data_IF_449608550837
#
_entry.id   IF_449608550837
#
_cell.length_a   1.000
_cell.length_b   1.000
_cell.length_c   1.000
_cell.angle_alpha   90.00
_cell.angle_beta   90.00
_cell.angle_gamma   90.00
#
_symmetry.space_group_name_H-M   'P 1'
#
loop_
_entity.id
_entity.type
_entity.pdbx_description
1 polymer ?
#
# COMPACT_ATOMS: atom_id res chain seq x y z
N UNK A 1 35.88 -36.50 64.53
CA UNK A 1 34.81 -36.75 65.22
C UNK A 1 33.78 -35.93 64.65
N UNK A 2 32.59 -36.54 64.31
CA UNK A 2 31.54 -36.14 63.66
C UNK A 2 30.30 -35.86 64.55
N UNK A 3 29.29 -34.58 64.40
CA UNK A 3 28.16 -34.75 65.47
C UNK A 3 27.03 -35.11 63.75
N UNK A 4 26.47 -35.83 63.15
CA UNK A 4 25.40 -36.72 63.99
C UNK A 4 23.84 -35.42 63.45
N UNK A 5 23.05 -35.87 62.37
CA UNK A 5 21.88 -35.72 62.23
C UNK A 5 20.79 -35.31 63.22
N UNK A 6 20.31 -33.81 63.31
CA UNK A 6 19.10 -33.93 63.92
C UNK A 6 18.23 -33.87 62.69
N UNK A 7 16.68 -34.61 62.72
CA UNK A 7 16.06 -34.79 61.93
C UNK A 7 14.33 -34.39 62.77
N UNK A 8 13.70 -33.28 62.38
CA UNK A 8 12.51 -32.90 62.31
C UNK A 8 11.75 -32.04 61.33
N UNK A 9 11.18 -32.56 60.15
CA UNK A 9 9.90 -33.26 60.61
C UNK A 9 9.01 -31.30 60.88
N UNK A 10 8.16 -31.41 59.88
CA UNK A 10 6.58 -30.33 60.22
C UNK A 10 7.00 -28.81 60.50
N UNK A 11 7.49 -28.09 59.21
CA UNK A 11 6.90 -26.67 59.43
C UNK A 11 6.23 -26.51 58.29
N UNK A 12 4.64 -26.16 58.28
CA UNK A 12 3.85 -26.87 57.88
C UNK A 12 3.39 -25.74 56.61
N UNK A 13 2.93 -25.97 55.53
CA UNK A 13 3.00 -25.06 53.93
C UNK A 13 2.14 -24.45 54.18
N UNK A 14 2.52 -23.23 54.75
CA UNK A 14 1.82 -21.52 54.70
C UNK A 14 1.29 -21.20 53.24
N UNK A 15 0.47 -22.01 52.62
CA UNK A 15 0.24 -21.37 51.58
C UNK A 15 -0.29 -19.68 52.07
N UNK A 16 0.22 -18.73 52.56
CA UNK A 16 -0.10 -17.12 52.55
C UNK A 16 -0.29 -16.95 51.17
N UNK A 17 -1.58 -16.38 51.59
CA UNK A 17 -2.23 -15.96 50.47
C UNK A 17 -1.23 -14.97 49.17
N UNK A 18 -0.74 -15.61 48.04
CA UNK A 18 0.05 -14.33 46.80
C UNK A 18 -0.97 -13.56 46.50
N UNK A 19 -1.24 -12.89 47.61
CA UNK A 19 -1.56 -11.17 47.23
C UNK A 19 -0.57 -10.88 45.74
N UNK A 20 -1.54 -11.05 44.61
CA UNK A 20 -1.19 -10.72 43.33
C UNK A 20 -0.64 -9.70 42.90
N UNK A 21 0.79 -9.85 43.37
CA UNK A 21 1.63 -8.81 43.08
C UNK A 21 1.73 -8.27 41.72
N UNK A 22 1.34 -6.89 41.97
CA UNK A 22 1.24 -6.04 40.24
C UNK A 22 2.51 -6.77 39.68
N UNK A 23 2.26 -6.71 38.69
CA UNK A 23 3.34 -6.75 37.73
C UNK A 23 4.65 -6.00 37.72
N UNK A 24 4.35 -4.70 38.16
CA UNK A 24 5.67 -3.96 38.56
C UNK A 24 6.50 -3.95 39.45
N UNK A 25 5.64 -4.33 41.17
CA UNK A 25 6.13 -4.84 42.28
C UNK A 25 6.53 -5.74 41.77
N UNK A 26 6.15 -7.41 41.22
CA UNK A 26 6.92 -8.28 41.26
C UNK A 26 8.06 -8.13 40.35
N UNK A 27 8.56 -7.57 39.68
CA UNK A 27 9.46 -6.78 39.06
C UNK A 27 10.55 -6.05 40.21
N UNK A 28 10.35 -5.51 41.07
CA UNK A 28 11.05 -5.01 42.24
C UNK A 28 11.57 -5.74 42.84
N UNK A 29 10.57 -6.74 43.27
CA UNK A 29 10.93 -7.65 44.37
C UNK A 29 11.68 -8.66 43.42
N UNK A 30 12.15 -9.02 42.34
CA UNK A 30 12.91 -10.10 41.84
C UNK A 30 14.36 -8.95 41.91
N UNK A 31 14.65 -7.35 41.17
CA UNK A 31 15.32 -6.54 41.45
C UNK A 31 15.94 -6.36 43.16
N UNK A 32 15.30 -6.45 43.52
CA UNK A 32 15.55 -6.43 45.44
C UNK A 32 15.85 -7.96 46.00
N UNK A 33 15.82 -8.81 45.30
CA UNK A 33 16.14 -10.20 45.22
C UNK A 33 17.32 -10.54 44.64
N UNK A 34 17.41 -9.44 43.85
CA UNK A 34 19.17 -10.39 42.87
C UNK A 34 19.98 -9.03 43.52
N UNK A 35 19.64 -7.61 44.28
CA UNK A 35 20.54 -7.03 45.03
C UNK A 35 20.96 -7.52 46.01
N UNK A 36 20.02 -8.40 47.01
CA UNK A 36 20.76 -8.74 48.34
C UNK A 36 21.78 -10.38 47.82
N UNK A 37 21.22 -11.00 46.75
CA UNK A 37 21.57 -11.92 46.18
C UNK A 37 23.33 -11.44 45.93
N UNK A 38 23.47 -10.29 45.26
CA UNK A 38 24.89 -9.71 44.70
C UNK A 38 25.19 -9.14 46.60
N UNK A 39 24.46 -8.59 47.18
CA UNK A 39 25.42 -7.69 48.04
C UNK A 39 26.05 -9.16 49.26
N UNK A 40 24.95 -10.59 49.12
CA UNK A 40 25.55 -11.48 50.27
C UNK A 40 26.56 -12.20 49.39
N UNK A 41 26.27 -12.21 48.48
CA UNK A 41 27.79 -12.74 47.28
C UNK A 41 29.24 -11.98 48.03
N UNK A 42 28.76 -10.56 47.80
CA UNK A 42 29.98 -9.78 48.25
C UNK A 42 30.64 -9.32 49.57
N UNK A 43 29.57 -9.76 50.45
CA UNK A 43 29.95 -9.88 51.66
C UNK A 43 30.34 -11.23 51.82
N UNK A 44 30.29 -12.58 51.45
CA UNK A 44 30.67 -14.02 51.86
C UNK A 44 32.36 -13.54 51.10
N UNK A 45 32.54 -12.85 49.35
CA UNK A 45 34.36 -12.68 48.99
C UNK A 45 34.84 -11.81 50.11
N UNK A 46 34.36 -10.66 50.62
CA UNK A 46 35.18 -10.18 51.48
C UNK A 46 35.25 -10.47 52.60
N UNK A 47 34.81 -11.67 53.40
CA UNK A 47 35.08 -12.29 54.46
C UNK A 47 36.00 -13.44 54.36
N UNK A 48 36.09 -14.14 53.06
CA UNK A 48 37.14 -14.80 52.46
C UNK A 48 38.41 -14.49 52.01
N UNK A 49 38.50 -13.22 51.99
CA UNK A 49 39.36 -12.38 51.29
C UNK A 49 40.30 -11.42 52.89
N UNK A 50 39.51 -11.82 53.92
CA UNK A 50 39.94 -11.35 55.37
C UNK A 50 40.28 -12.46 56.00
N UNK A 51 39.80 -13.72 56.19
CA UNK A 51 40.36 -14.78 56.79
C UNK A 51 41.84 -15.00 56.06
N UNK A 52 41.98 -15.27 54.34
CA UNK A 52 43.20 -15.25 53.51
C UNK A 52 44.01 -13.96 53.96
N UNK A 53 43.86 -13.16 54.37
CA UNK A 53 45.37 -12.13 54.76
C UNK A 53 45.33 -12.43 55.99
N UNK A 54 44.47 -12.64 56.84
CA UNK A 54 44.73 -13.04 58.30
C UNK A 54 45.65 -14.52 58.28
N UNK A 55 45.54 -15.57 57.84
CA UNK A 55 46.26 -16.83 57.68
C UNK A 55 47.99 -16.55 57.00
N UNK A 56 47.85 -14.87 56.15
CA UNK A 56 49.23 -14.76 55.70
C UNK A 56 50.02 -13.66 56.68
N UNK A 57 49.26 -12.75 57.45
CA UNK A 57 49.74 -12.41 58.69
C UNK A 57 50.47 -13.36 59.55
N UNK A 58 49.90 -14.54 59.93
CA UNK A 58 49.67 -15.43 60.89
C UNK A 58 51.13 -16.00 60.77
N UNK A 59 51.39 -16.78 58.91
CA UNK A 59 52.22 -17.14 58.58
C UNK A 59 53.63 -16.23 58.35
N UNK A 60 53.83 -15.26 58.08
CA UNK A 60 54.52 -14.43 58.51
C UNK A 60 55.19 -13.90 59.92
N UNK A 61 54.48 -14.17 60.73
CA UNK A 61 54.69 -13.78 62.24
C UNK A 61 55.29 -15.25 62.71
N UNK A 62 54.93 -16.84 62.19
CA UNK A 62 55.88 -17.58 62.30
C UNK A 62 56.92 -17.71 61.54
N UNK A 63 57.15 -17.59 60.57
CA UNK A 63 58.17 -17.04 59.98
C UNK A 63 59.32 -16.49 60.50
N UNK A 64 59.02 -15.13 60.73
CA UNK A 64 59.54 -14.37 61.06
C UNK A 64 60.26 -14.34 63.25
N UNK A 65 59.25 -15.55 63.71
CA UNK A 65 60.27 -16.32 64.62
C UNK A 65 60.70 -17.44 64.55
N UNK A 66 60.35 -18.52 63.45
CA UNK A 66 61.62 -19.04 62.79
C UNK A 66 63.25 -18.42 62.55
N UNK A 67 63.00 -17.38 61.62
CA UNK A 67 64.35 -16.65 61.23
C UNK A 67 65.21 -16.13 62.78
N UNK A 68 64.29 -15.49 63.37
CA UNK A 68 64.97 -15.34 64.98
C UNK A 68 65.77 -16.34 65.81
N UNK A 69 64.89 -17.39 66.07
CA UNK A 69 65.59 -18.89 66.18
C UNK A 69 66.69 -19.04 65.52
N UNK A 70 66.68 -19.32 64.34
CA UNK A 70 67.69 -19.28 63.28
C UNK A 70 68.74 -18.80 63.25
N UNK A 71 68.41 -17.34 63.41
CA UNK A 71 70.08 -16.37 64.04
C UNK A 71 70.46 -17.09 64.93
N UNK A 72 69.83 -16.85 66.02
CA UNK A 72 70.26 -17.16 67.21
C UNK A 72 70.98 -17.94 67.31
N UNK A 73 70.45 -19.48 66.42
CA UNK A 73 71.79 -20.83 67.00
C UNK A 73 72.41 -20.56 66.49
N UNK A 74 71.81 -20.29 64.83
CA UNK A 74 73.55 -19.34 63.87
C UNK A 74 75.07 -19.00 65.00
N UNK A 75 74.55 -17.84 65.17
CA UNK A 75 75.14 -17.01 66.20
C UNK A 75 75.90 -17.85 67.07
N UNK A 76 74.92 -18.87 68.15
CA UNK A 76 75.87 -19.78 69.40
C UNK A 76 76.73 -20.26 68.08
N UNK A 77 76.51 -21.36 66.95
CA UNK A 77 77.29 -21.81 66.65
C UNK A 77 78.47 -21.43 66.18
N UNK A 78 78.70 -20.20 65.54
CA UNK A 78 79.75 -18.97 65.55
C UNK A 78 80.63 -19.04 66.64
N UNK A 79 79.45 -18.37 68.01
CA UNK A 79 80.55 -18.50 68.97
C UNK A 79 81.14 -19.91 69.76
N UNK A 80 81.05 -21.09 69.24
CA UNK A 80 81.65 -22.47 69.74
C UNK A 80 82.62 -22.98 68.44
N UNK A 81 82.52 -22.20 67.48
CA UNK A 81 83.37 -22.63 66.22
C UNK A 81 84.75 -21.83 66.68
N UNK A 82 84.18 -20.70 66.95
CA UNK A 82 85.53 -20.01 67.18
C UNK A 82 86.62 -20.31 68.62
N UNK A 83 86.05 -20.94 69.12
CA UNK A 83 86.78 -21.38 70.47
C UNK A 83 87.25 -22.58 70.49
N UNK A 84 87.67 -23.55 69.47
CA UNK A 84 88.02 -25.04 69.41
C UNK A 84 88.57 -25.39 68.37
N UNK A 85 88.91 -25.06 67.32
CA UNK A 85 89.84 -25.36 66.58
C UNK A 85 91.03 -24.71 65.47
N UNK A 86 92.20 -24.71 66.04
CA UNK A 86 93.17 -24.56 65.86
C UNK A 86 93.46 -26.21 65.23
N UNK A 87 92.89 -26.58 64.17
CA UNK A 87 93.44 -27.56 63.30
C UNK A 87 93.70 -27.64 62.31
N UNK A 88 95.44 -28.25 61.95
CA UNK A 88 96.17 -28.17 60.81
C UNK A 88 95.52 -28.55 59.66
N UNK A 89 95.03 -27.07 58.86
CA UNK A 89 94.16 -27.82 57.97
C UNK A 89 95.53 -27.92 56.46
N UNK A 90 95.21 -28.97 56.04
CA UNK A 90 96.41 -29.44 55.02
C UNK A 90 95.93 -28.25 53.56
N UNK A 91 97.24 -28.60 52.95
CA UNK A 91 97.01 -27.87 51.60
C UNK A 91 96.39 -28.33 50.39
N UNK A 92 96.03 -29.61 50.42
CA UNK A 92 94.86 -30.07 49.69
C UNK A 92 93.77 -29.87 50.08
N UNK A 93 93.20 -29.90 51.16
CA UNK A 93 91.82 -29.29 51.67
C UNK A 93 91.12 -27.88 51.62
N UNK A 94 92.57 -27.23 51.66
CA UNK A 94 92.05 -26.00 51.00
C UNK A 94 92.00 -25.53 49.54
N UNK A 95 93.16 -26.17 48.67
CA UNK A 95 92.80 -26.65 47.71
C UNK A 95 90.98 -27.15 46.73
N UNK A 96 90.79 -28.09 47.51
CA UNK A 96 89.58 -28.68 47.51
C UNK A 96 88.41 -27.13 47.64
N UNK A 97 88.45 -26.86 49.10
CA UNK A 97 87.76 -25.98 49.53
C UNK A 97 87.52 -24.99 48.47
N UNK A 98 88.83 -24.03 47.99
CA UNK A 98 88.71 -23.02 47.18
C UNK A 98 87.87 -23.61 45.22
N UNK A 99 88.40 -24.94 45.30
CA UNK A 99 87.75 -25.27 44.14
C UNK A 99 85.93 -25.52 44.04
N UNK A 100 85.47 -25.91 45.25
CA UNK A 100 84.27 -25.95 45.81
C UNK A 100 83.87 -24.82 45.70
N UNK A 101 84.18 -23.65 46.24
CA UNK A 101 83.83 -22.62 46.33
C UNK A 101 83.86 -21.70 45.01
N UNK A 102 84.28 -21.80 44.08
CA UNK A 102 84.71 -21.14 42.70
C UNK A 102 83.15 -22.03 41.92
N UNK A 103 83.01 -23.11 42.18
CA UNK A 103 82.07 -24.51 41.63
C UNK A 103 80.45 -23.73 42.21
N UNK A 104 80.63 -23.17 43.14
CA UNK A 104 79.27 -22.48 44.28
C UNK A 104 79.00 -21.16 43.46
N UNK A 105 79.93 -20.42 43.01
CA UNK A 105 80.41 -19.14 42.49
C UNK A 105 79.59 -19.21 41.11
N UNK A 106 80.15 -20.02 40.54
CA UNK A 106 79.87 -20.20 39.07
C UNK A 106 78.58 -20.38 38.91
N UNK A 107 77.95 -21.67 39.62
CA UNK A 107 76.39 -21.74 39.29
C UNK A 107 75.78 -20.89 40.33
N UNK A 108 75.66 -20.54 41.41
CA UNK A 108 75.13 -18.94 42.14
C UNK A 108 75.60 -18.16 40.60
N UNK A 109 76.12 -17.33 39.64
CA UNK A 109 76.27 -16.46 38.71
C UNK A 109 75.32 -17.02 37.83
N UNK A 110 75.23 -18.43 37.05
CA UNK A 110 74.72 -18.61 35.77
C UNK A 110 73.03 -18.61 36.65
N UNK A 111 72.73 -18.74 37.64
CA UNK A 111 71.59 -18.91 38.29
C UNK A 111 70.48 -17.32 38.56
N UNK A 112 71.37 -16.52 38.99
CA UNK A 112 71.42 -14.83 38.69
C UNK A 112 71.19 -14.60 37.31
N UNK A 113 72.06 -15.27 36.28
CA UNK A 113 72.15 -15.01 34.95
C UNK A 113 70.23 -14.93 34.42
N UNK A 114 70.03 -16.60 35.13
CA UNK A 114 68.44 -17.22 34.12
C UNK A 114 67.17 -16.79 34.95
N UNK A 115 67.94 -15.78 36.21
CA UNK A 115 66.97 -15.20 36.50
C UNK A 115 66.65 -13.81 36.23
N UNK A 116 67.71 -13.25 35.71
CA UNK A 116 67.66 -11.78 35.16
C UNK A 116 67.03 -11.97 33.37
N UNK A 117 67.10 -13.13 33.07
CA UNK A 117 66.34 -13.40 31.54
C UNK A 117 65.04 -13.46 31.71
N UNK A 118 64.57 -14.47 32.97
CA UNK A 118 63.57 -14.68 33.27
C UNK A 118 62.67 -12.87 33.58
N UNK A 119 63.14 -12.02 34.29
CA UNK A 119 62.47 -10.76 34.64
C UNK A 119 62.46 -10.09 33.72
N UNK A 120 63.71 -10.02 32.77
CA UNK A 120 63.51 -9.19 31.10
C UNK A 120 62.15 -9.65 30.62
N UNK A 121 62.12 -11.11 30.39
CA UNK A 121 61.04 -11.84 29.53
C UNK A 121 59.62 -11.44 29.91
N UNK A 122 59.11 -11.46 31.31
CA UNK A 122 58.30 -11.04 32.31
C UNK A 122 57.86 -9.91 32.08
N UNK A 123 59.01 -8.90 31.75
CA UNK A 123 58.98 -7.43 31.84
C UNK A 123 58.64 -7.12 30.36
N UNK A 124 59.20 -7.69 29.59
CA UNK A 124 58.53 -7.64 27.91
C UNK A 124 56.79 -7.83 28.24
N UNK A 125 56.39 -8.89 28.43
CA UNK A 125 54.99 -9.49 28.33
C UNK A 125 54.37 -8.64 28.95
N UNK A 126 54.76 -7.90 30.59
CA UNK A 126 53.55 -6.90 31.06
C UNK A 126 53.85 -5.82 30.45
N UNK A 127 54.39 -5.61 29.86
CA UNK A 127 54.26 -3.94 28.65
C UNK A 127 53.62 -4.16 28.23
N UNK A 128 53.39 -5.40 27.32
CA UNK A 128 52.44 -5.99 26.53
C UNK A 128 50.82 -5.88 26.88
N UNK A 129 50.66 -6.53 28.25
CA UNK A 129 49.68 -6.58 28.52
C UNK A 129 49.09 -5.05 29.13
N UNK A 130 50.10 -4.44 29.83
CA UNK A 130 49.58 -3.06 30.01
C UNK A 130 48.96 -2.00 28.58
N UNK A 131 50.01 -1.67 27.57
CA UNK A 131 49.45 -1.77 26.23
C UNK A 131 48.10 -2.08 25.91
N UNK A 132 48.01 -2.95 26.45
CA UNK A 132 46.10 -3.86 25.77
C UNK A 132 45.62 -3.36 26.80
N UNK A 133 45.62 -3.09 28.14
CA UNK A 133 44.78 -2.46 29.25
C UNK A 133 45.04 -1.27 28.57
N UNK A 134 45.40 -0.23 28.55
CA UNK A 134 45.30 1.49 28.07
C UNK A 134 44.32 1.41 26.70
N UNK A 135 44.62 0.49 25.71
CA UNK A 135 43.78 0.15 24.91
C UNK A 135 41.81 0.02 25.14
N UNK A 136 42.10 -0.98 25.99
CA UNK A 136 40.57 -1.15 26.23
C UNK A 136 40.17 -0.36 27.52
N UNK A 137 40.65 0.34 28.05
CA UNK A 137 40.72 1.51 28.48
C UNK A 137 39.95 2.64 28.63
N UNK A 138 40.60 3.16 27.02
CA UNK A 138 40.33 3.87 25.86
C UNK A 138 38.63 3.78 25.38
N UNK A 139 38.60 2.52 24.84
CA UNK A 139 37.96 2.29 24.25
C UNK A 139 36.75 1.91 25.07
N UNK A 140 36.30 1.93 26.10
CA UNK A 140 35.57 1.80 27.24
C UNK A 140 35.31 3.32 27.94
N UNK A 141 36.35 3.79 27.87
CA UNK A 141 35.87 5.72 28.28
C UNK A 141 35.70 6.48 27.16
N UNK A 142 36.45 6.25 25.96
CA UNK A 142 35.85 7.43 24.77
C UNK A 142 34.84 6.65 23.97
N UNK A 143 35.33 5.64 22.91
CA UNK A 143 34.59 4.49 21.91
C UNK A 143 33.32 4.75 22.50
N UNK A 144 33.16 3.47 23.27
CA UNK A 144 31.92 3.23 23.94
C UNK A 144 31.05 4.18 23.95
N UNK A 145 31.36 5.10 24.96
CA UNK A 145 30.50 6.62 25.05
C UNK A 145 29.68 7.28 23.74
N UNK A 146 30.60 7.24 22.87
CA UNK A 146 30.57 8.04 21.11
C UNK A 146 29.39 6.87 20.69
N UNK A 147 30.10 5.52 20.90
CA UNK A 147 28.63 4.64 19.85
C UNK A 147 27.53 4.68 20.68
N UNK A 148 27.36 4.89 22.14
CA UNK A 148 26.14 4.80 22.73
C UNK A 148 25.28 6.06 22.57
N UNK A 149 26.02 7.15 22.27
CA UNK A 149 24.87 8.24 21.47
C UNK A 149 24.73 8.32 20.45
N UNK A 150 25.56 8.18 19.44
CA UNK A 150 25.19 7.20 18.19
C UNK A 150 24.45 6.23 17.92
N UNK A 151 24.05 5.88 19.01
CA UNK A 151 22.80 4.28 18.76
C UNK A 151 22.01 5.29 19.58
N UNK A 152 22.07 5.69 20.57
CA UNK A 152 20.47 6.56 20.96
C UNK A 152 19.86 8.06 19.72
N UNK A 153 20.62 8.07 18.89
CA UNK A 153 20.37 8.74 18.04
C UNK A 153 19.72 8.34 16.86
N UNK A 154 20.59 7.23 16.45
CA UNK A 154 19.76 6.13 15.27
C UNK A 154 18.68 5.77 15.71
N UNK A 155 18.56 5.78 17.06
CA UNK A 155 17.26 4.91 18.03
C UNK A 155 16.06 6.06 18.14
N UNK A 156 16.37 7.40 18.17
CA UNK A 156 15.37 8.22 18.06
C UNK A 156 14.65 8.88 16.36
N UNK A 157 15.96 8.73 15.95
CA UNK A 157 15.59 8.48 14.26
C UNK A 157 14.72 7.57 13.99
N UNK A 158 15.13 6.63 14.26
CA UNK A 158 14.28 5.34 13.83
C UNK A 158 12.44 5.70 14.28
N UNK A 159 12.89 5.88 15.26
CA UNK A 159 11.24 5.87 15.85
C UNK A 159 10.65 7.56 15.42
N UNK A 160 11.47 8.61 15.07
CA UNK A 160 11.08 9.43 14.20
C UNK A 160 10.36 9.50 12.77
N UNK A 161 11.22 8.47 11.99
CA UNK A 161 11.11 8.09 10.75
C UNK A 161 9.44 6.98 10.80
N UNK A 162 9.74 6.30 12.16
CA UNK A 162 8.26 5.61 12.29
C UNK A 162 6.99 6.62 12.35
N UNK A 163 7.22 7.42 13.12
CA UNK A 163 5.75 8.19 13.07
C UNK A 163 5.64 8.79 12.15
N UNK A 164 6.46 9.57 11.13
CA UNK A 164 6.54 9.92 9.96
C UNK A 164 5.54 9.31 8.91
N UNK A 165 5.97 7.65 9.06
CA UNK A 165 5.06 6.77 8.29
C UNK A 165 3.51 6.56 8.73
N UNK A 166 3.72 6.17 10.24
CA UNK A 166 2.82 6.33 10.96
C UNK A 166 1.35 8.07 10.34
N UNK A 167 2.18 8.65 10.35
CA UNK A 167 1.15 10.19 10.01
C UNK A 167 0.70 9.92 8.24
N UNK A 168 2.06 9.51 7.96
CA UNK A 168 1.34 9.56 6.52
C UNK A 168 0.76 8.58 5.88
N UNK A 169 0.51 7.41 6.52
CA UNK A 169 -0.44 6.54 6.07
C UNK A 169 -1.93 7.20 6.94
N UNK A 170 -2.05 7.26 7.75
CA UNK A 170 -3.46 8.15 8.30
C UNK A 170 -4.00 9.04 6.87
N UNK A 171 -2.88 10.24 6.72
CA UNK A 171 -3.32 11.21 5.87
C UNK A 171 -3.60 10.54 5.04
N UNK A 172 -3.01 9.50 3.80
CA UNK A 172 -3.76 8.59 2.81
C UNK A 172 -4.95 7.86 2.98
N UNK A 173 -4.95 7.05 4.19
CA UNK A 173 -6.29 6.99 4.03
C UNK A 173 -7.69 7.75 4.64
N UNK A 174 -7.54 9.01 5.25
CA UNK A 174 -8.64 9.69 5.52
C UNK A 174 -8.64 10.42 4.22
N UNK A 175 -7.74 10.74 2.87
CA UNK A 175 -7.78 11.03 1.35
C UNK A 175 -8.40 10.41 1.04
N UNK A 176 -8.42 8.97 0.95
CA UNK A 176 -8.98 7.83 0.24
C UNK A 176 -10.27 8.04 0.52
N UNK A 177 -11.06 7.63 1.26
CA UNK A 177 -11.98 8.10 2.16
C UNK A 177 -12.99 9.25 1.72
N UNK A 178 -11.70 10.34 1.76
CA UNK A 178 -12.68 11.81 1.43
C UNK A 178 -12.81 11.74 -0.61
N UNK A 179 -11.85 11.12 -1.28
CA UNK A 179 -11.35 10.64 -2.64
C UNK A 179 -13.13 9.89 -2.76
N UNK A 180 -13.22 8.80 -2.45
CA UNK A 180 -14.61 7.98 -2.44
C UNK A 180 -16.05 8.31 -1.88
N UNK A 181 -15.89 9.25 -1.03
CA UNK A 181 -16.84 10.06 -0.40
C UNK A 181 -17.66 11.27 -1.47
N UNK A 182 -16.49 11.58 -2.12
CA UNK A 182 -16.75 12.97 -3.15
C UNK A 182 -16.65 12.27 -4.54
N UNK A 183 -16.36 10.93 -5.01
CA UNK A 183 -16.73 9.76 -6.04
C UNK A 183 -17.95 9.55 -6.07
N UNK A 184 -18.60 8.89 -5.39
CA UNK A 184 -20.42 8.49 -4.56
C UNK A 184 -21.18 9.81 -4.32
N UNK A 185 -20.59 10.95 -3.70
CA UNK A 185 -21.49 12.03 -4.51
C UNK A 185 -21.58 12.26 -5.61
N UNK A 186 -20.81 12.74 -6.41
CA UNK A 186 -20.93 12.55 -7.95
C UNK A 186 -21.62 12.10 -8.52
N UNK A 187 -21.28 10.59 -8.39
CA UNK A 187 -22.25 9.51 -9.22
C UNK A 187 -23.54 9.62 -8.97
N UNK A 188 -23.98 9.90 -7.62
CA UNK A 188 -25.34 10.07 -7.10
C UNK A 188 -26.12 11.56 -8.19
N UNK A 189 -25.10 12.84 -7.54
CA UNK A 189 -25.91 13.92 -8.31
C UNK A 189 -25.98 13.89 -9.90
N UNK A 190 -24.93 12.94 -10.67
CA UNK A 190 -24.84 12.94 -11.87
C UNK A 190 -26.07 12.02 -12.57
N UNK A 191 -26.10 11.16 -11.65
CA UNK A 191 -27.30 9.82 -11.61
C UNK A 191 -28.45 10.29 -11.83
N UNK A 192 -28.68 11.09 -10.52
CA UNK A 192 -29.95 12.25 -10.82
C UNK A 192 -30.13 13.27 -11.80
N UNK A 193 -29.18 13.88 -11.67
CA UNK A 193 -29.30 14.70 -13.08
C UNK A 193 -29.56 13.80 -14.58
N UNK A 194 -28.92 13.08 -14.78
CA UNK A 194 -29.41 11.66 -15.39
C UNK A 194 -30.95 11.34 -15.63
N UNK A 195 -31.47 11.00 -14.22
CA UNK A 195 -33.02 11.00 -14.49
C UNK A 195 -33.45 11.85 -14.60
N UNK A 196 -33.32 13.21 -13.94
CA UNK A 196 -34.29 14.64 -14.25
C UNK A 196 -34.28 14.86 -15.71
N UNK A 197 -33.13 14.68 -16.53
CA UNK A 197 -33.14 15.43 -18.19
C UNK A 197 -33.58 14.26 -18.72
N UNK A 198 -33.77 12.66 -18.54
CA UNK A 198 -34.91 11.67 -19.15
C UNK A 198 -36.18 11.96 -18.73
N UNK A 199 -36.32 12.18 -17.87
CA UNK A 199 -37.94 12.67 -17.55
C UNK A 199 -37.93 13.59 -18.22
N UNK A 200 -37.41 15.10 -18.34
CA UNK A 200 -37.90 16.10 -18.98
C UNK A 200 -37.83 16.22 -20.50
N UNK A 201 -37.18 14.75 -20.88
CA UNK A 201 -37.07 14.63 -22.44
C UNK A 201 -38.45 13.34 -22.68
N UNK A 202 -38.49 13.04 -21.82
CA UNK A 202 -40.08 12.26 -21.60
C UNK A 202 -41.30 13.04 -21.76
N UNK A 203 -41.05 13.92 -21.32
CA UNK A 203 -42.34 14.89 -21.16
C UNK A 203 -42.40 15.93 -22.49
N UNK A 204 -41.35 16.46 -22.61
CA UNK A 204 -41.47 17.09 -23.97
C UNK A 204 -41.86 16.41 -25.08
N UNK A 205 -40.90 15.40 -25.45
CA UNK A 205 -41.74 14.21 -26.47
C UNK A 205 -43.54 13.48 -26.42
N UNK A 206 -44.24 13.49 -24.70
CA UNK A 206 -45.48 13.77 -24.34
C UNK A 206 -46.14 14.71 -24.93
N UNK A 207 -45.77 15.91 -24.40
CA UNK A 207 -46.09 17.39 -24.91
C UNK A 207 -46.11 17.37 -26.27
N UNK A 208 -44.84 17.25 -26.99
CA UNK A 208 -45.12 17.17 -28.66
C UNK A 208 -46.19 15.88 -29.27
N UNK A 209 -46.24 14.73 -29.15
CA UNK A 209 -47.46 13.80 -29.19
C UNK A 209 -48.46 14.57 -28.64
N UNK A 210 -48.92 14.59 -27.82
CA UNK A 210 -50.19 14.95 -27.12
C UNK A 210 -50.85 16.51 -27.98
N UNK A 211 -50.09 17.59 -28.22
CA UNK A 211 -50.71 18.99 -29.01
C UNK A 211 -50.64 18.26 -30.09
N UNK A 212 -49.86 17.76 -31.31
CA UNK A 212 -50.17 17.03 -32.15
C UNK A 212 -51.60 16.48 -32.70
N UNK A 213 -51.58 15.36 -31.16
CA UNK A 213 -52.90 14.67 -31.53
C UNK A 213 -54.05 15.60 -30.90
N UNK A 214 -54.24 16.65 -30.41
CA UNK A 214 -55.28 17.37 -29.84
C UNK A 214 -55.60 18.75 -31.41
N UNK A 215 -54.31 19.19 -32.18
CA UNK A 215 -54.77 19.41 -33.48
C UNK A 215 -55.09 18.59 -34.15
N UNK A 216 -54.75 17.40 -34.52
CA UNK A 216 -55.60 16.57 -35.55
C UNK A 216 -56.94 16.30 -35.09
N UNK A 217 -57.46 16.19 -33.70
CA UNK A 217 -58.77 16.16 -33.34
C UNK A 217 -59.48 17.41 -33.97
N UNK A 218 -58.77 18.52 -33.74
CA UNK A 218 -59.46 19.68 -34.41
C UNK A 218 -59.52 20.01 -35.71
N UNK A 219 -59.18 19.05 -36.48
CA UNK A 219 -59.23 18.93 -37.78
C UNK A 219 -60.03 18.09 -38.08
N UNK A 220 -59.94 16.86 -37.22
CA UNK A 220 -61.39 15.98 -37.86
C UNK A 220 -62.66 16.89 -37.49
N UNK A 221 -62.84 17.63 -36.56
CA UNK A 221 -63.89 17.80 -35.94
C UNK A 221 -65.02 18.84 -37.25
N UNK A 222 -63.28 19.41 -38.13
CA UNK A 222 -63.59 20.70 -38.80
C UNK A 222 -64.10 19.81 -40.45
N UNK A 223 -63.45 18.71 -40.64
CA UNK A 223 -63.44 17.82 -41.49
C UNK A 223 -64.99 17.04 -41.41
N UNK A 224 -65.11 16.74 -40.54
CA UNK A 224 -67.12 16.05 -39.67
C UNK A 224 -68.03 17.30 -40.03
N UNK A 225 -67.82 18.26 -39.89
CA UNK A 225 -68.64 19.33 -39.95
C UNK A 225 -68.66 19.51 -41.59
N UNK A 226 -67.92 19.57 -42.52
CA UNK A 226 -67.97 19.97 -43.76
C UNK A 226 -68.33 18.73 -44.14
N UNK A 227 -68.64 17.37 -44.00
CA UNK A 227 -68.89 16.37 -44.20
C UNK A 227 -70.63 16.27 -43.87
N UNK A 228 -70.83 16.38 -42.86
CA UNK A 228 -72.48 17.02 -42.08
C UNK A 228 -73.25 17.79 -43.36
N UNK A 229 -72.50 18.93 -43.50
CA UNK A 229 -72.63 20.27 -44.83
C UNK A 229 -73.36 19.25 -46.01
N UNK A 230 -72.15 18.53 -46.19
CA UNK A 230 -72.11 17.98 -47.76
C UNK A 230 -73.27 16.72 -48.10
N UNK A 231 -73.45 15.94 -46.81
CA UNK A 231 -74.40 14.95 -46.26
C UNK A 231 -75.87 15.42 -46.68
N UNK A 232 -76.00 16.44 -45.92
CA UNK A 232 -77.27 17.23 -45.64
C UNK A 232 -77.77 18.00 -46.75
N UNK A 233 -76.94 18.27 -48.02
CA UNK A 233 -76.73 19.02 -49.50
C UNK A 233 -76.64 18.17 -50.21
N UNK A 234 -76.21 16.94 -49.70
CA UNK A 234 -76.58 15.47 -50.89
C UNK A 234 -78.04 15.12 -50.81
N UNK A 235 -78.60 14.79 -49.48
CA UNK A 235 -79.53 14.61 -49.06
C UNK A 235 -81.01 16.09 -49.45
N UNK A 236 -80.73 17.03 -49.70
CA UNK A 236 -81.82 18.12 -50.18
C UNK A 236 -81.82 17.79 -51.90
N UNK A 237 -80.90 17.60 -52.23
CA UNK A 237 -80.49 17.12 -53.65
C UNK A 237 -81.71 15.78 -54.26
N UNK A 238 -81.12 14.96 -53.47
CA UNK A 238 -81.91 13.58 -54.04
C UNK A 238 -83.68 13.47 -53.79
N UNK A 239 -83.94 14.53 -52.66
CA UNK A 239 -85.21 14.97 -51.99
C UNK A 239 -85.93 15.68 -53.35
N UNK A 240 -84.99 16.70 -53.66
CA UNK A 240 -85.24 17.82 -54.58
C UNK A 240 -85.39 16.65 -56.35
N UNK A 241 -84.69 15.73 -56.29
CA UNK A 241 -84.67 14.81 -57.72
C UNK A 241 -85.64 13.98 -57.44
N UNK A 242 -86.06 13.95 -56.20
CA UNK A 242 -86.83 12.15 -56.48
C UNK A 242 -88.66 13.28 -56.01
N UNK A 243 -88.21 14.38 -55.99
CA UNK A 243 -90.00 15.42 -56.15
C UNK A 243 -90.41 15.28 -57.99
N UNK A 244 -89.18 15.70 -58.24
CA UNK A 244 -88.87 16.02 -59.94
C UNK A 244 -89.65 14.60 -60.75
N UNK A 245 -89.06 13.59 -60.02
CA UNK A 245 -89.48 12.66 -60.61
C UNK A 245 -90.60 12.04 -60.41
N UNK A 246 -91.16 12.28 -59.49
CA UNK A 246 -92.37 11.97 -58.85
C UNK A 246 -93.13 13.36 -60.08
N UNK A 247 -92.83 14.36 -59.98
CA UNK A 247 -93.57 14.90 -60.79
C UNK A 247 -93.69 14.58 -62.21
N UNK A 248 -92.47 14.28 -62.95
CA UNK A 248 -92.54 13.78 -64.28
C UNK A 248 -92.96 12.19 -64.21
N UNK A 249 -93.37 11.35 -63.36
CA UNK A 249 -93.86 10.26 -63.47
C UNK A 249 -95.71 10.89 -63.89
N UNK A 250 -96.24 11.53 -62.73
CA UNK A 250 -96.73 12.22 -62.72
C UNK A 250 -97.71 13.23 -64.46
N UNK A 251 -96.58 13.50 -64.64
CA UNK A 251 -96.86 14.29 -66.26
C UNK A 251 -96.80 13.37 -67.21
N UNK A 252 -95.77 12.25 -67.10
CA UNK A 252 -96.24 10.90 -68.00
C UNK A 252 -97.62 10.12 -67.83
N UNK A 253 -98.20 10.30 -66.62
CA UNK A 253 -99.43 9.63 -66.88
C UNK A 253 -100.84 10.19 -66.91
N UNK A 254 -100.20 11.96 -66.89
CA UNK A 254 -101.48 12.64 -67.78
C UNK A 254 -101.60 12.68 -68.87
N UNK A 255 -99.91 12.51 -69.57
CA UNK A 255 -99.98 12.66 -70.48
C UNK A 255 -100.67 11.40 -71.72
N UNK A 256 -100.17 9.92 -70.82
CA UNK A 256 -100.80 8.75 -71.30
C UNK A 256 -102.68 8.73 -71.20
N UNK A 257 -102.72 9.77 -69.66
CA UNK A 257 -104.20 9.70 -70.03
C UNK A 257 -105.25 10.45 -71.09
N UNK A 258 -104.25 11.90 -71.30
CA UNK A 258 -104.55 12.44 -72.51
C UNK A 258 -104.42 11.97 -74.01
N UNK A 259 -102.81 10.73 -74.07
CA UNK A 259 -103.27 10.24 -75.73
C UNK A 259 -104.16 8.76 -74.82
N UNK A 260 -104.77 8.48 -73.89
CA UNK A 260 -106.30 7.07 -74.58
C UNK A 260 -107.44 8.22 -74.08
N UNK A 261 -107.40 9.58 -74.32
CA UNK A 261 -108.48 10.74 -74.60
C UNK A 261 -108.85 11.06 -75.96
N UNK A 262 -107.98 11.10 -76.23
CA UNK A 262 -108.15 10.95 -77.55
C UNK A 262 -108.66 10.71 -78.32
N UNK A 263 -109.95 10.79 -79.04
CA UNK A 263 -110.94 10.03 -79.65
C UNK A 263 -110.11 9.52 -81.00
N UNK A 264 -109.92 7.91 -80.86
CA UNK A 264 -109.87 7.24 -81.88
C UNK A 264 -111.05 7.48 -82.64
N UNK A 265 -111.37 8.31 -83.45
CA UNK A 265 -111.98 8.67 -84.86
C UNK A 265 -111.10 7.78 -85.56
N UNK A 266 -110.89 6.61 -86.15
CA UNK A 266 -111.23 5.65 -87.22
C UNK A 266 -112.19 6.64 -87.88
N UNK A 267 -111.56 6.92 -89.25
CA UNK A 267 -112.29 7.32 -90.55
C UNK A 267 -111.67 6.59 -91.75
N UNK A 268 -112.03 5.65 -91.67
CA UNK A 268 -112.10 5.47 -93.32
C UNK A 268 -111.35 6.37 -94.74
N UNK A 269 -110.33 5.91 -94.51
CA UNK A 269 -109.75 6.61 -96.21
C UNK A 269 -109.19 5.48 -96.80
N UNK A 270 -109.88 4.89 -97.10
CA UNK A 270 -109.18 3.75 -98.75
C UNK A 270 -108.08 3.88 -99.35
N UNK A 271 -107.23 3.06 -99.13
CA UNK A 271 -106.18 2.79 -99.94
C UNK A 271 -106.68 2.57 -101.19
N UNK A 272 -106.00 3.89 -102.20
CA UNK A 272 -105.72 3.87 -103.69
C UNK A 272 -104.50 3.50 -103.65
N UNK A 273 -104.52 2.95 -105.09
CA UNK A 273 -103.58 2.24 -105.62
C UNK A 273 -102.41 2.71 -106.22
N UNK A 274 -101.97 3.90 -105.79
CA UNK A 274 -100.30 4.49 -106.43
C UNK A 274 -99.86 4.27 -105.03
N UNK A 275 -99.13 2.90 -104.78
CA UNK A 275 -97.82 2.95 -104.10
C UNK A 275 -96.67 3.98 -104.78
N UNK A 276 -96.01 4.69 -104.21
CA UNK A 276 -94.85 4.98 -104.26
C UNK A 276 -94.04 5.12 -103.03
N UNK A 277 -93.69 3.46 -102.39
CA UNK A 277 -93.22 2.97 -101.72
C UNK A 277 -91.42 3.48 -101.56
N UNK A 278 -91.32 4.74 -101.43
CA UNK A 278 -89.70 5.31 -102.10
C UNK A 278 -89.91 6.54 -101.06
N UNK A 279 -89.38 6.28 -99.96
CA UNK A 279 -88.70 7.54 -98.99
C UNK A 279 -89.35 8.41 -98.32
N UNK A 280 -89.37 7.63 -97.39
CA UNK A 280 -88.69 8.60 -95.83
C UNK A 280 -88.33 8.11 -94.35
N UNK A 281 -86.84 8.12 -94.64
CA UNK A 281 -86.08 7.73 -93.90
C UNK A 281 -85.63 8.75 -92.73
N UNK A 282 -87.04 8.80 -91.53
CA UNK A 282 -87.10 9.65 -90.45
C UNK A 282 -87.07 8.84 -89.25
N UNK A 283 -86.68 7.17 -89.58
CA UNK A 283 -86.46 6.71 -87.69
C UNK A 283 -85.30 5.79 -88.03
N UNK A 284 -84.23 6.56 -87.27
CA UNK A 284 -83.20 5.81 -87.02
C UNK A 284 -82.41 7.00 -86.08
N UNK A 285 -82.30 7.10 -85.02
CA UNK A 285 -81.82 7.82 -84.27
C UNK A 285 -81.27 6.74 -83.22
N UNK A 286 -80.05 6.22 -84.01
CA UNK A 286 -79.09 6.10 -82.86
C UNK A 286 -78.43 6.57 -81.67
N UNK A 287 -78.43 5.57 -80.58
CA UNK A 287 -78.29 5.92 -79.08
C UNK A 287 -76.38 6.17 -79.23
N UNK A 288 -75.84 7.48 -79.16
CA UNK A 288 -74.57 7.20 -78.65
C UNK A 288 -74.39 7.00 -77.36
N UNK A 289 -73.60 6.09 -77.03
CA UNK A 289 -73.41 5.67 -75.74
C UNK A 289 -71.91 5.74 -74.84
N UNK A 290 -72.09 6.73 -75.02
CA UNK A 290 -70.64 7.58 -74.49
C UNK A 290 -70.83 8.48 -73.53
N UNK A 291 -71.72 8.71 -72.59
CA UNK A 291 -72.42 9.64 -71.43
C UNK A 291 -71.70 9.39 -70.02
N UNK A 292 -70.93 8.41 -70.12
CA UNK A 292 -70.14 7.87 -68.44
C UNK A 292 -68.86 8.09 -68.73
N UNK A 293 -68.28 9.16 -68.71
CA UNK A 293 -66.94 8.85 -68.45
C UNK A 293 -67.12 9.28 -66.62
N UNK A 294 -66.29 8.02 -66.09
CA UNK A 294 -65.88 7.73 -65.25
C UNK A 294 -64.04 7.90 -65.16
N UNK A 295 -63.67 8.54 -64.92
CA UNK A 295 -62.03 9.24 -64.65
C UNK A 295 -61.94 8.67 -63.52
N UNK A 296 -60.68 7.34 -63.52
CA UNK A 296 -60.20 7.17 -62.81
C UNK A 296 -58.97 7.21 -61.99
N UNK A 297 -58.58 8.27 -61.92
CA UNK A 297 -57.52 8.68 -61.51
C UNK A 297 -56.31 7.48 -60.45
N UNK A 298 -56.01 6.53 -60.63
CA UNK A 298 -55.02 5.70 -59.60
C UNK A 298 -53.40 6.07 -60.17
N UNK A 299 -53.20 6.69 -59.66
CA UNK A 299 -51.59 7.07 -59.85
C UNK A 299 -51.07 8.04 -58.17
N UNK A 300 -49.87 7.24 -58.13
CA UNK A 300 -48.74 7.80 -57.15
C UNK A 300 -48.54 8.35 -55.90
N UNK A 301 -48.74 7.45 -55.12
CA UNK A 301 -47.76 8.13 -54.13
C UNK A 301 -47.15 7.45 -53.90
N UNK A 302 -45.63 7.71 -53.50
CA UNK A 302 -44.30 7.63 -53.52
C UNK A 302 -44.40 7.65 -52.29
N UNK A 303 -43.48 5.92 -51.66
CA UNK A 303 -42.75 5.87 -50.32
C UNK A 303 -41.50 6.62 -50.07
N UNK A 304 -41.64 7.33 -49.80
CA UNK A 304 -40.72 8.19 -48.65
C UNK A 304 -40.24 7.69 -47.35
N UNK A 305 -40.79 6.62 -46.88
CA UNK A 305 -39.99 5.89 -45.69
C UNK A 305 -39.06 5.12 -45.62
N UNK A 306 -37.74 5.55 -44.43
CA UNK A 306 -36.67 4.64 -44.12
C UNK A 306 -35.75 5.00 -44.66
N UNK A 307 -35.17 6.53 -44.47
CA UNK A 307 -33.89 6.92 -44.09
C UNK A 307 -33.75 7.31 -43.12
N UNK A 308 -34.38 8.12 -41.89
CA UNK A 308 -34.03 8.36 -40.33
C UNK A 308 -33.94 7.55 -39.59
N UNK A 309 -34.63 6.74 -39.57
CA UNK A 309 -33.92 5.29 -38.41
C UNK A 309 -32.57 5.10 -38.15
N UNK A 310 -31.67 4.85 -39.28
CA UNK A 310 -30.76 4.83 -39.41
C UNK A 310 -29.52 5.73 -38.99
N UNK A 311 -30.11 6.73 -39.31
CA UNK A 311 -29.08 8.09 -38.93
C UNK A 311 -29.79 8.34 -36.96
N UNK A 312 -31.21 7.89 -36.99
CA UNK A 312 -31.34 8.38 -35.68
C UNK A 312 -30.42 7.40 -34.69
N UNK A 313 -30.65 6.20 -35.17
CA UNK A 313 -29.68 5.30 -34.31
C UNK A 313 -28.12 5.87 -34.18
N UNK A 314 -27.55 5.83 -35.78
CA UNK A 314 -25.77 6.06 -35.59
C UNK A 314 -25.89 7.25 -34.53
N UNK A 315 -26.48 8.27 -34.71
CA UNK A 315 -25.83 9.61 -33.81
C UNK A 315 -26.40 9.45 -32.20
N UNK A 316 -27.26 8.37 -31.70
CA UNK A 316 -27.40 7.87 -30.03
C UNK A 316 -26.37 7.33 -29.93
N UNK A 317 -25.88 5.79 -31.02
CA UNK A 317 -24.82 5.63 -30.42
C UNK A 317 -23.20 6.22 -30.55
N UNK A 318 -22.97 7.28 -31.28
CA UNK A 318 -21.91 7.74 -31.22
C UNK A 318 -22.21 9.47 -30.07
N UNK A 319 -23.25 9.68 -29.89
CA UNK A 319 -23.38 10.53 -28.34
C UNK A 319 -22.91 9.82 -27.34
N UNK A 320 -23.54 8.39 -26.84
CA UNK A 320 -23.47 7.55 -25.94
C UNK A 320 -21.64 7.38 -25.47
N UNK A 321 -21.11 6.85 -26.39
CA UNK A 321 -19.56 6.55 -26.89
C UNK A 321 -18.31 7.70 -26.74
N UNK A 322 -19.10 8.48 -27.31
CA UNK A 322 -17.99 10.69 -26.80
C UNK A 322 -18.41 10.57 -25.52
N UNK A 323 -19.66 10.59 -24.51
CA UNK A 323 -19.20 10.35 -23.31
C UNK A 323 -18.78 9.77 -22.25
N UNK A 324 -18.92 8.70 -22.86
CA UNK A 324 -18.12 7.37 -22.05
C UNK A 324 -16.47 7.48 -21.86
N UNK A 325 -15.95 8.15 -23.34
CA UNK A 325 -14.93 8.36 -23.28
C UNK A 325 -14.52 9.81 -22.67
N UNK A 326 -15.19 10.92 -23.06
CA UNK A 326 -15.06 12.00 -21.95
C UNK A 326 -15.14 12.16 -20.38
N UNK A 327 -15.70 10.59 -19.81
CA UNK A 327 -16.00 10.27 -18.76
C UNK A 327 -14.35 9.14 -18.53
N UNK A 328 -13.96 8.72 -19.08
CA UNK A 328 -12.48 7.73 -19.03
C UNK A 328 -11.24 8.74 -18.78
N UNK A 329 -11.21 9.86 -19.67
CA UNK A 329 -10.30 10.74 -19.88
C UNK A 329 -9.92 11.85 -18.71
N UNK A 330 -11.32 11.92 -17.65
CA UNK A 330 -11.07 12.41 -16.49
C UNK A 330 -10.64 11.52 -15.08
N UNK A 331 -10.45 10.55 -15.48
CA UNK A 331 -9.94 9.34 -14.45
C UNK A 331 -8.70 9.01 -14.38
N UNK A 332 -8.10 9.24 -15.72
CA UNK A 332 -6.11 9.18 -16.04
C UNK A 332 -5.56 10.44 -15.51
N UNK A 333 -5.20 11.02 -14.54
CA UNK A 333 -4.45 11.93 -13.74
C UNK A 333 -2.90 11.57 -14.13
N UNK A 334 -2.81 11.77 -15.28
CA UNK A 334 -1.01 11.53 -15.58
C UNK A 334 -1.29 12.98 -15.27
N UNK A 335 0.09 13.23 -14.21
CA UNK A 335 0.70 14.16 -13.78
C UNK A 335 1.55 14.49 -14.58
N UNK A 336 1.68 16.54 -15.05
CA UNK A 336 2.51 16.83 -16.16
C UNK A 336 3.97 17.07 -15.78
N UNK A 337 4.29 16.35 -15.80
CA UNK A 337 6.15 16.57 -15.81
C UNK A 337 6.49 17.90 -15.96
N UNK A 338 6.42 18.51 -15.07
CA UNK A 338 7.13 20.24 -14.87
C UNK A 338 8.85 19.95 -15.00
N UNK A 339 9.25 19.75 -16.10
CA UNK A 339 11.14 20.39 -16.30
C UNK A 339 11.05 21.37 -15.53
N UNK A 340 11.56 21.67 -14.11
CA UNK A 340 12.43 23.41 -13.57
C UNK A 340 13.39 22.91 -14.24
N UNK A 341 14.41 24.42 -14.93
CA UNK A 341 16.01 24.23 -15.47
C UNK A 341 16.76 24.20 -14.13
N UNK A 342 17.63 23.80 -14.06
CA UNK A 342 19.45 23.89 -13.67
C UNK A 342 18.90 25.06 -12.67
N UNK A 343 19.11 24.01 -11.36
CA UNK A 343 19.98 24.84 -10.03
C UNK A 343 21.22 23.88 -9.85
N UNK A 344 22.52 24.05 -10.09
CA UNK A 344 23.53 23.77 -10.16
C UNK A 344 23.34 23.85 -8.24
N UNK A 345 23.35 22.94 -7.51
CA UNK A 345 23.96 22.89 -6.12
C UNK A 345 25.10 22.38 -5.72
N UNK A 346 25.76 23.68 -5.84
CA UNK A 346 27.39 23.90 -5.00
C UNK A 346 28.07 22.22 -4.08
N UNK A 347 28.99 21.78 -5.18
CA UNK A 347 29.75 20.21 -4.58
C UNK A 347 29.57 19.98 -3.32
N UNK A 348 30.08 21.07 -2.70
CA UNK A 348 30.39 20.98 -1.05
C UNK A 348 28.92 19.95 -0.26
N UNK A 349 27.96 20.51 -0.49
CA UNK A 349 26.33 19.82 -0.23
C UNK A 349 26.24 18.59 -0.39
N UNK A 350 26.76 17.61 -1.20
CA UNK A 350 26.60 16.26 -1.88
C UNK A 350 27.25 15.68 -0.83
N UNK A 351 28.57 15.83 -0.43
CA UNK A 351 29.25 15.34 0.49
C UNK A 351 28.72 14.80 2.11
N UNK A 352 27.69 15.61 2.43
CA UNK A 352 27.20 15.25 3.37
C UNK A 352 26.06 14.37 3.96
N UNK A 353 25.80 13.93 2.35
CA UNK A 353 24.47 13.27 2.59
C UNK A 353 24.70 11.88 2.57
N UNK A 354 24.01 11.22 3.49
CA UNK A 354 23.89 10.14 3.77
C UNK A 354 23.44 8.97 2.62
N UNK A 355 23.63 7.68 2.61
CA UNK A 355 23.79 6.43 1.51
C UNK A 355 22.81 6.64 0.99
N UNK A 356 21.01 6.63 1.79
CA UNK A 356 19.70 6.91 0.92
C UNK A 356 19.34 7.62 0.02
N UNK A 357 20.00 8.77 1.09
CA UNK A 357 19.77 10.08 -0.21
C UNK A 357 20.37 10.36 -0.92
N UNK A 358 21.52 9.92 -0.85
CA UNK A 358 22.80 9.30 -2.59
C UNK A 358 21.90 8.71 -3.17
N UNK A 359 21.04 7.47 -2.84
CA UNK A 359 20.38 6.88 -3.61
C UNK A 359 18.87 7.35 -4.33
N UNK A 360 18.38 8.09 -3.63
CA UNK A 360 17.44 9.18 -3.79
C UNK A 360 17.71 9.88 -4.76
N UNK A 361 18.38 10.40 -4.82
CA UNK A 361 18.99 11.29 -5.81
C UNK A 361 19.89 10.64 -7.04
N UNK A 362 19.98 9.60 -6.93
CA UNK A 362 20.03 8.71 -8.30
C UNK A 362 19.35 8.57 -8.83
N UNK A 363 17.71 7.95 -8.40
CA UNK A 363 16.26 7.40 -8.93
C UNK A 363 15.78 8.52 -9.51
N UNK A 364 16.55 9.81 -8.98
CA UNK A 364 15.77 11.20 -9.45
C UNK A 364 16.76 11.96 -10.66
N UNK A 365 17.54 10.99 -11.35
CA UNK A 365 18.10 11.40 -12.66
C UNK A 365 19.01 12.15 -12.70
N UNK A 366 19.59 13.07 -11.69
CA UNK A 366 20.67 14.10 -11.64
C UNK A 366 21.71 13.67 -12.03
N UNK A 367 22.64 14.06 -12.43
CA UNK A 367 23.87 13.31 -13.00
C UNK A 367 24.78 13.78 -11.91
N UNK A 368 25.59 13.14 -11.27
CA UNK A 368 26.61 13.05 -10.40
C UNK A 368 27.40 11.84 -10.85
N UNK A 369 28.88 12.36 -11.01
CA UNK A 369 30.03 11.47 -10.99
C UNK A 369 30.09 11.49 -9.69
N UNK A 370 29.79 10.39 -9.09
CA UNK A 370 30.63 9.67 -7.72
C UNK A 370 31.95 8.94 -7.71
N UNK A 371 32.84 9.30 -8.69
CA UNK A 371 34.09 7.94 -8.53
C UNK A 371 35.31 9.15 -7.98
N UNK A 372 35.09 9.98 -6.87
CA UNK A 372 36.38 10.24 -6.09
C UNK A 372 36.34 9.98 -4.77
N UNK A 373 36.21 8.87 -4.40
CA UNK A 373 36.60 8.59 -2.74
C UNK A 373 38.41 8.20 -2.62
N UNK A 374 38.86 9.11 -1.89
CA UNK A 374 39.97 9.22 -1.72
C UNK A 374 40.59 7.74 -0.90
N UNK A 375 41.22 7.05 -1.78
CA UNK A 375 41.51 5.70 -0.97
C UNK A 375 42.90 5.68 0.16
N UNK A 376 42.64 6.72 0.98
CA UNK A 376 44.06 7.41 1.85
C UNK A 376 43.32 7.26 3.49
N UNK A 377 42.08 7.16 3.51
CA UNK A 377 41.29 7.35 5.10
C UNK A 377 41.64 6.01 5.69
N UNK A 378 41.98 6.51 6.87
CA UNK A 378 42.31 5.49 8.28
C UNK A 378 41.16 4.53 8.45
N UNK A 379 39.94 5.16 8.15
CA UNK A 379 38.55 4.46 8.08
C UNK A 379 38.57 3.05 6.91
N UNK A 380 38.76 4.05 5.84
CA UNK A 380 39.03 2.83 4.51
C UNK A 380 39.71 1.46 4.67
N UNK A 381 40.99 1.64 5.39
CA UNK A 381 42.14 0.59 5.94
C UNK A 381 41.28 -0.52 7.00
N UNK A 382 40.53 0.36 7.93
CA UNK A 382 39.36 -0.54 8.81
C UNK A 382 38.82 -1.41 8.78
N UNK A 383 37.89 -0.92 7.44
CA UNK A 383 36.55 -1.84 6.22
C UNK A 383 37.69 -2.73 6.03
N UNK A 384 38.78 -2.40 5.33
CA UNK A 384 39.40 -3.56 4.67
C UNK A 384 39.99 -4.68 5.68
N UNK A 385 40.14 -4.54 6.71
CA UNK A 385 40.09 -5.68 7.66
C UNK A 385 38.80 -6.54 8.47
N UNK A 386 37.86 -5.27 8.16
CA UNK A 386 36.58 -6.03 8.61
C UNK A 386 35.97 -6.76 7.46
N UNK A 387 36.58 -7.74 7.00
CA UNK A 387 35.84 -8.82 6.46
C UNK A 387 35.11 -10.30 6.42
N UNK A 388 33.85 -10.12 6.87
CA UNK A 388 32.94 -11.19 7.48
C UNK A 388 32.97 -12.38 6.57
N UNK A 389 33.49 -12.41 5.38
CA UNK A 389 33.35 -13.68 4.67
C UNK A 389 34.34 -14.74 4.57
N UNK A 390 35.06 -14.84 5.69
CA UNK A 390 36.06 -15.67 6.17
C UNK A 390 35.15 -16.89 6.86
N UNK A 391 35.22 -17.78 6.71
CA UNK A 391 33.82 -19.16 7.24
C UNK A 391 34.80 -19.34 8.76
N UNK A 392 35.43 -18.78 9.03
CA UNK A 392 36.72 -19.27 10.43
C UNK A 392 35.46 -17.97 11.70
N UNK A 393 34.83 -17.69 11.23
CA UNK A 393 33.98 -16.46 12.67
C UNK A 393 33.63 -18.19 13.76
N UNK A 394 34.01 -17.93 14.90
CA UNK A 394 33.70 -19.08 16.34
C UNK A 394 32.33 -18.76 16.40
N UNK A 395 31.77 -18.34 16.53
CA UNK A 395 30.13 -18.13 16.37
C UNK A 395 29.25 -18.16 15.15
N UNK A 396 29.12 -19.67 15.12
CA UNK A 396 27.70 -20.27 14.03
C UNK A 396 26.60 -19.43 14.31
N UNK A 397 26.11 -19.58 13.10
CA UNK A 397 24.50 -18.64 13.28
C UNK A 397 23.51 -19.28 14.21
N UNK A 398 23.60 -20.80 13.98
CA UNK A 398 22.84 -21.90 14.72
C UNK A 398 23.47 -21.64 16.74
N UNK A 399 24.36 -20.81 16.72
CA UNK A 399 24.34 -20.73 18.29
C UNK A 399 23.75 -19.34 18.70
N UNK A 400 23.43 -18.22 17.77
CA UNK A 400 22.85 -16.78 18.67
C UNK A 400 21.23 -17.11 18.45
N UNK A 401 20.87 -18.14 17.18
CA UNK A 401 19.27 -18.91 17.10
C UNK A 401 18.81 -19.48 18.82
N UNK A 402 19.96 -19.89 19.49
CA UNK A 402 19.58 -20.79 20.64
C UNK A 402 19.16 -20.19 21.56
N UNK A 403 19.59 -18.78 21.69
CA UNK A 403 20.20 -17.57 22.87
C UNK A 403 19.06 -16.49 22.68
N UNK A 404 18.60 -16.66 21.60
CA UNK A 404 17.37 -15.86 21.25
C UNK A 404 15.90 -16.49 21.14
N UNK A 405 15.82 -17.56 21.67
CA UNK A 405 14.82 -18.25 21.58
C UNK A 405 14.38 -18.54 23.46
N UNK A 406 14.49 -18.42 24.20
CA UNK A 406 14.90 -18.37 25.53
C UNK A 406 13.54 -17.27 26.16
#
# INVERSE_FOLDING_TARGET
MAPKKGRNQNAAKQHTKMEKLTPKEAILDYQIGNLRNLTSRLKFKRETLKNMLKEKVDLLTSLKLQEEAILRETSSKLMEISVDDETSVSSDDTKNYLLETWKVRDFEETEVMKIQEEIETTRRLTKDVVLELKNWHTYSEVTKKLNETRIQMLEMEYVNMKQRFESMMKYLTEEEKRTELNTHANIELSSEHIKNSVIDKAIDILNKSLSQQMLQNNWLKVEKKILEEKIERISLEIESLQKKNITAAQDVFNCNLAHILVPISFGDIQVTEEDDLGKSTILDLKLDQDMFGFERDLGNYKHEENKNEEDLRKNLSSTYQSNLNQMLYQSNGVFPRNKVPGQIIDIEHLAALGPLEKKACYLQGLPANFDREDFSSPEFRARLKFNPELDDWPVNRDMLSKHLSS
#
